data_IF_637845154043
#
_entry.id   IF_637845154043
#
_cell.length_a   1.000
_cell.length_b   1.000
_cell.length_c   1.000
_cell.angle_alpha   90.00
_cell.angle_beta   90.00
_cell.angle_gamma   90.00
#
_symmetry.space_group_name_H-M   'P 1'
#
loop_
_entity.id
_entity.type
_entity.pdbx_description
1 polymer ?
#
# COMPACT_ATOMS: atom_id res chain seq x y z
N UNK A 1 -25.04 12.40 42.33
CA UNK A 1 -24.19 12.46 41.30
C UNK A 1 -23.24 11.89 40.41
N UNK A 2 -23.85 12.20 39.12
CA UNK A 2 -23.71 11.93 37.96
C UNK A 2 -22.55 11.74 37.18
N UNK A 3 -22.20 10.51 36.59
CA UNK A 3 -21.16 10.85 35.17
C UNK A 3 -19.67 11.21 35.20
N UNK A 4 -19.03 10.28 35.22
CA UNK A 4 -17.35 9.96 35.01
C UNK A 4 -16.59 8.87 33.69
N UNK A 5 -17.47 8.48 32.74
CA UNK A 5 -17.56 7.16 32.28
C UNK A 5 -17.32 8.05 30.39
N UNK A 6 -16.43 9.02 30.25
CA UNK A 6 -16.28 9.17 28.87
C UNK A 6 -14.92 9.81 28.42
N UNK A 7 -13.50 8.73 28.47
CA UNK A 7 -12.39 9.21 28.18
C UNK A 7 -11.88 8.15 27.23
N UNK A 8 -12.56 6.87 27.07
CA UNK A 8 -11.91 6.11 26.11
C UNK A 8 -12.37 5.16 24.82
N UNK A 9 -13.44 6.80 24.69
CA UNK A 9 -14.16 6.54 22.99
C UNK A 9 -13.03 7.66 22.27
N UNK A 10 -12.35 8.58 22.14
CA UNK A 10 -12.19 9.76 20.98
C UNK A 10 -10.72 9.25 20.08
N UNK A 11 -10.10 7.95 21.23
CA UNK A 11 -9.09 7.93 20.32
C UNK A 11 -9.40 6.61 18.66
N UNK A 12 -10.26 5.89 19.39
CA UNK A 12 -10.73 5.40 18.17
C UNK A 12 -11.33 5.53 17.06
N UNK A 13 -12.33 6.67 17.11
CA UNK A 13 -12.69 7.32 16.48
C UNK A 13 -12.16 8.25 15.17
N UNK A 14 -10.91 8.17 15.57
CA UNK A 14 -9.35 9.37 14.93
C UNK A 14 -9.16 7.63 13.87
N UNK A 15 -9.26 6.00 14.23
CA UNK A 15 -8.79 5.55 13.46
C UNK A 15 -9.76 5.21 12.46
N UNK A 16 -11.23 5.44 12.42
CA UNK A 16 -12.15 5.01 11.67
C UNK A 16 -12.68 6.32 10.91
N UNK A 17 -12.14 7.06 10.68
CA UNK A 17 -12.12 8.62 9.85
C UNK A 17 -11.39 8.03 8.38
N UNK A 18 -10.53 7.16 8.22
CA UNK A 18 -9.70 6.77 6.88
C UNK A 18 -10.55 5.37 6.58
N UNK A 19 -11.14 4.29 7.10
CA UNK A 19 -11.75 3.56 6.44
C UNK A 19 -13.63 4.76 6.29
N UNK A 20 -13.96 5.96 7.30
CA UNK A 20 -14.89 6.65 6.62
C UNK A 20 -14.95 7.14 5.44
N UNK A 21 -13.91 8.08 5.04
CA UNK A 21 -13.47 8.25 4.23
C UNK A 21 -13.34 7.21 2.77
N UNK A 22 -12.73 5.76 3.03
CA UNK A 22 -12.89 5.55 1.54
C UNK A 22 -13.95 4.47 1.89
N UNK A 23 -14.77 4.56 2.23
CA UNK A 23 -15.91 4.09 2.42
C UNK A 23 -17.22 5.18 1.38
N UNK A 24 -16.87 6.28 1.78
CA UNK A 24 -17.52 7.43 1.65
C UNK A 24 -17.10 7.89 -0.38
N UNK A 25 -15.74 7.29 -0.98
CA UNK A 25 -15.29 7.31 -1.58
C UNK A 25 -15.98 6.29 -2.93
N UNK A 26 -16.12 5.01 -2.25
CA UNK A 26 -16.60 4.02 -2.68
C UNK A 26 -18.28 4.20 -3.17
N UNK A 27 -19.01 4.22 -2.14
CA UNK A 27 -20.11 4.62 -2.23
C UNK A 27 -20.33 5.61 -3.04
N UNK A 28 -19.87 6.81 -2.83
CA UNK A 28 -20.19 7.86 -3.57
C UNK A 28 -19.27 7.88 -5.22
N UNK A 29 -18.63 6.94 -5.47
CA UNK A 29 -18.54 5.87 -6.53
C UNK A 29 -19.54 5.23 -7.31
N UNK A 30 -20.04 4.16 -6.39
CA UNK A 30 -21.23 3.60 -7.00
C UNK A 30 -22.27 4.60 -6.94
N UNK A 31 -23.26 5.00 -6.16
CA UNK A 31 -23.78 6.20 -6.74
C UNK A 31 -23.50 7.01 -7.57
N UNK A 32 -22.69 7.56 -7.57
CA UNK A 32 -22.27 8.15 -9.11
C UNK A 32 -22.34 7.00 -10.49
N UNK A 33 -22.36 6.53 -10.49
CA UNK A 33 -21.93 5.37 -11.44
C UNK A 33 -23.84 4.20 -11.79
N UNK A 34 -24.31 4.79 -10.71
CA UNK A 34 -26.02 4.37 -10.98
C UNK A 34 -26.72 5.33 -10.80
N UNK A 35 -26.36 6.35 -10.55
CA UNK A 35 -27.45 7.67 -10.62
C UNK A 35 -26.88 8.22 -11.59
N UNK A 36 -26.11 8.97 -12.56
CA UNK A 36 -26.14 9.31 -13.82
C UNK A 36 -26.16 8.26 -15.26
N UNK A 37 -26.46 7.32 -15.22
CA UNK A 37 -27.06 6.33 -15.98
C UNK A 37 -28.13 5.58 -15.23
N UNK A 38 -29.07 5.88 -15.13
CA UNK A 38 -30.17 5.73 -14.87
C UNK A 38 -31.19 5.88 -15.96
N UNK A 39 -31.26 4.61 -17.22
CA UNK A 39 -32.22 4.97 -18.33
C UNK A 39 -33.55 4.60 -17.18
N UNK A 40 -34.90 5.20 -17.83
CA UNK A 40 -36.01 5.36 -17.50
C UNK A 40 -36.83 3.69 -17.61
N UNK A 41 -36.24 2.91 -17.96
CA UNK A 41 -36.58 1.42 -17.77
C UNK A 41 -35.70 0.54 -17.17
N UNK A 42 -35.84 0.10 -15.71
CA UNK A 42 -35.55 -0.93 -15.28
C UNK A 42 -35.25 -2.28 -15.88
N UNK A 43 -34.14 -2.44 -17.19
CA UNK A 43 -33.45 -3.69 -17.15
C UNK A 43 -32.25 -4.26 -16.73
N UNK A 44 -32.39 -4.54 -15.64
CA UNK A 44 -31.20 -5.72 -15.02
C UNK A 44 -30.59 -6.26 -16.14
N UNK A 45 -29.91 -5.62 -16.93
CA UNK A 45 -28.99 -6.23 -17.81
C UNK A 45 -27.62 -6.22 -17.12
N UNK A 46 -26.54 -6.89 -16.26
CA UNK A 46 -25.17 -6.77 -16.07
C UNK A 46 -24.42 -6.36 -17.55
N UNK A 47 -24.41 -4.87 -17.80
CA UNK A 47 -23.89 -4.47 -18.88
C UNK A 47 -22.33 -3.87 -18.69
N UNK A 48 -21.16 -5.01 -18.89
CA UNK A 48 -19.98 -4.52 -18.74
C UNK A 48 -20.09 -3.26 -19.53
N UNK A 49 -20.01 -2.21 -19.57
CA UNK A 49 -20.45 -0.95 -20.14
C UNK A 49 -19.02 -0.48 -20.62
N UNK A 50 -18.04 -0.52 -19.66
CA UNK A 50 -16.28 -0.43 -20.39
C UNK A 50 -15.10 -1.56 -20.14
N UNK A 51 -14.35 -1.52 -20.91
CA UNK A 51 -13.05 -2.88 -20.94
C UNK A 51 -12.50 -2.96 -19.68
N UNK A 52 -12.60 -1.31 -18.51
CA UNK A 52 -12.03 -1.36 -17.78
C UNK A 52 -12.64 -1.02 -16.40
N UNK A 53 -13.73 -0.73 -16.32
CA UNK A 53 -14.55 -0.81 -14.98
C UNK A 53 -14.25 -2.13 -14.28
N UNK A 54 -14.67 -3.70 -14.85
CA UNK A 54 -14.15 -4.59 -13.64
C UNK A 54 -12.26 -4.15 -13.31
N UNK A 55 -11.76 -3.85 -14.04
CA UNK A 55 -10.19 -3.34 -13.36
C UNK A 55 -10.33 -2.64 -12.34
N UNK A 56 -10.89 -1.33 -12.57
CA UNK A 56 -11.10 -0.38 -11.53
C UNK A 56 -12.42 -0.79 -10.20
N UNK A 57 -13.14 -1.51 -10.61
CA UNK A 57 -13.86 -2.41 -9.60
C UNK A 57 -12.91 -3.24 -8.91
N UNK A 58 -12.21 -3.70 -9.31
CA UNK A 58 -10.96 -4.74 -8.30
C UNK A 58 -10.17 -4.22 -7.78
N UNK A 59 -9.46 -3.02 -8.15
CA UNK A 59 -8.96 -2.01 -8.09
C UNK A 59 -9.70 -1.39 -6.50
N UNK A 60 -10.32 -0.79 -6.51
CA UNK A 60 -11.00 -0.54 -5.48
C UNK A 60 -11.86 -1.34 -4.37
N UNK A 61 -11.94 -2.32 -4.23
CA UNK A 61 -12.38 -3.56 -3.85
C UNK A 61 -11.10 -3.82 -2.95
N UNK A 62 -9.90 -4.17 -3.72
CA UNK A 62 -8.73 -4.49 -3.08
C UNK A 62 -8.36 -3.70 -2.10
N UNK A 63 -8.24 -2.40 -2.84
CA UNK A 63 -8.14 -1.32 -2.00
C UNK A 63 -9.22 -1.04 -0.23
N UNK A 64 -10.27 -0.84 -0.39
CA UNK A 64 -10.79 -1.31 0.49
C UNK A 64 -10.73 -2.38 1.58
N UNK A 65 -10.43 -3.90 0.93
CA UNK A 65 -10.24 -4.95 1.69
C UNK A 65 -8.89 -4.28 2.86
N UNK A 66 -7.85 -4.05 2.10
CA UNK A 66 -6.77 -3.49 2.61
C UNK A 66 -6.61 -2.28 3.84
N UNK A 67 -7.19 -1.80 3.50
CA UNK A 67 -7.60 -0.45 3.97
C UNK A 67 -8.17 -0.92 5.51
N UNK A 68 -9.34 -1.91 5.31
CA UNK A 68 -9.95 -2.50 6.38
C UNK A 68 -9.22 -3.05 6.92
N UNK A 69 -8.33 -4.19 6.66
CA UNK A 69 -7.49 -4.86 7.35
C UNK A 69 -6.65 -4.29 7.99
N UNK A 70 -5.61 -3.70 7.65
CA UNK A 70 -4.72 -2.51 8.39
C UNK A 70 -5.32 -1.74 9.07
N UNK A 71 -6.78 -0.70 9.73
CA UNK A 71 -7.56 -0.56 10.51
C UNK A 71 -7.91 -1.61 11.47
N UNK A 72 -8.41 -2.65 11.20
CA UNK A 72 -8.64 -3.71 12.20
C UNK A 72 -7.45 -4.33 13.08
N UNK A 73 -6.40 -4.54 12.28
CA UNK A 73 -4.91 -4.71 12.86
C UNK A 73 -4.94 -3.78 13.87
N UNK A 74 -4.75 -2.56 13.76
CA UNK A 74 -4.44 -1.63 14.53
C UNK A 74 -5.57 -1.34 15.34
N UNK A 75 -6.87 -1.33 15.18
CA UNK A 75 -7.95 -1.75 16.74
C UNK A 75 -7.54 -2.90 17.85
N UNK A 76 -6.72 -3.86 16.83
CA UNK A 76 -6.23 -4.99 18.24
C UNK A 76 -5.27 -4.69 19.04
N UNK A 77 -4.00 -3.99 18.01
CA UNK A 77 -3.01 -3.67 19.09
C UNK A 77 -3.32 -2.48 20.00
N UNK A 78 -2.93 -3.18 21.32
CA UNK A 78 -3.41 -2.14 22.67
C UNK A 78 -2.83 -0.59 22.60
N UNK A 79 -3.15 0.71 22.90
CA UNK A 79 -2.38 1.69 22.58
C UNK A 79 -1.46 2.15 23.33
N UNK A 80 -1.01 1.70 24.40
CA UNK A 80 0.14 1.29 25.32
C UNK A 80 0.56 -0.20 25.30
N UNK A 81 1.98 0.11 25.41
CA UNK A 81 2.87 -1.14 26.11
C UNK A 81 2.44 -1.45 27.33
N UNK A 82 1.60 -2.02 27.90
CA UNK A 82 2.11 -2.50 29.41
C UNK A 82 3.30 -2.73 29.87
N UNK A 83 4.53 -2.33 29.96
CA UNK A 83 5.79 -2.41 30.51
C UNK A 83 5.90 -3.95 31.67
N UNK A 84 4.73 -3.99 32.93
CA UNK A 84 4.96 -4.44 34.01
C UNK A 84 4.80 -6.17 33.13
N UNK A 85 3.56 -6.48 32.35
CA UNK A 85 2.99 -7.95 32.56
C UNK A 85 3.66 -8.41 31.39
N UNK A 86 4.52 -7.69 30.10
CA UNK A 86 5.02 -8.05 28.67
C UNK A 86 6.24 -8.41 29.18
N UNK A 87 7.28 -7.80 29.89
CA UNK A 87 8.35 -7.81 30.68
C UNK A 87 8.51 -9.11 31.24
N UNK A 88 7.67 -9.30 31.95
CA UNK A 88 7.05 -10.96 32.91
C UNK A 88 7.53 -12.15 32.53
N UNK A 89 6.46 -11.91 31.10
CA UNK A 89 6.54 -13.48 30.72
C UNK A 89 7.28 -13.87 29.63
N UNK A 90 8.11 -12.93 28.97
CA UNK A 90 8.40 -13.03 27.05
C UNK A 90 9.83 -12.89 27.64
N UNK A 91 10.78 -12.12 28.54
CA UNK A 91 12.22 -11.77 27.76
C UNK A 91 12.72 -12.47 26.76
N UNK A 92 12.69 -13.74 26.39
CA UNK A 92 13.20 -14.35 26.10
C UNK A 92 12.60 -15.28 24.66
N UNK A 93 11.41 -14.43 24.44
CA UNK A 93 10.71 -15.03 23.21
C UNK A 93 11.05 -13.84 22.04
N UNK A 94 11.79 -14.22 20.63
CA UNK A 94 12.59 -12.81 19.81
C UNK A 94 11.27 -12.44 18.94
N UNK A 95 9.78 -12.73 19.63
CA UNK A 95 8.64 -12.48 18.53
C UNK A 95 7.48 -11.96 19.48
N UNK A 96 7.45 -11.27 19.86
CA UNK A 96 6.36 -11.03 20.73
C UNK A 96 4.86 -10.79 19.96
N UNK A 97 4.21 -11.08 20.22
CA UNK A 97 2.98 -11.06 19.41
C UNK A 97 2.27 -9.70 18.78
N UNK A 98 2.43 -8.75 19.61
CA UNK A 98 2.49 -7.48 19.41
C UNK A 98 3.13 -7.12 18.63
N UNK A 99 4.83 -7.61 18.22
CA UNK A 99 5.47 -6.89 17.13
C UNK A 99 4.91 -7.51 15.63
N UNK A 100 4.70 -9.15 16.07
CA UNK A 100 4.56 -9.69 14.75
C UNK A 100 3.11 -9.13 14.47
N UNK A 101 2.27 -8.75 14.73
CA UNK A 101 0.80 -8.20 14.41
C UNK A 101 1.05 -6.69 13.90
N UNK A 102 2.29 -5.87 14.44
CA UNK A 102 2.64 -4.74 13.90
C UNK A 102 3.28 -4.84 12.59
N UNK A 103 4.41 -5.68 12.76
CA UNK A 103 4.67 -6.38 11.46
C UNK A 103 3.91 -6.43 10.12
N UNK A 104 2.83 -7.58 10.78
CA UNK A 104 1.59 -7.67 9.43
C UNK A 104 0.97 -6.07 9.13
N UNK A 105 0.67 -5.35 9.99
CA UNK A 105 0.28 -3.91 9.84
C UNK A 105 1.11 -2.55 9.29
N UNK A 106 2.55 -2.78 9.16
CA UNK A 106 3.38 -2.07 8.22
C UNK A 106 3.71 -2.96 6.89
N UNK A 107 3.08 -4.25 6.88
CA UNK A 107 3.02 -4.90 5.90
C UNK A 107 1.69 -4.56 4.62
N UNK A 108 0.76 -4.70 5.43
CA UNK A 108 -0.52 -4.11 4.65
C UNK A 108 -0.38 -2.90 4.28
N UNK A 109 -0.04 -2.14 5.26
CA UNK A 109 0.34 -0.36 5.00
C UNK A 109 0.77 -0.06 3.78
N UNK A 110 2.27 -0.53 3.71
CA UNK A 110 2.84 -0.50 2.53
C UNK A 110 2.45 -1.08 1.03
N UNK A 111 2.14 -2.26 1.37
CA UNK A 111 1.07 -2.55 -0.09
C UNK A 111 -0.46 -1.99 -0.25
N UNK A 112 -0.48 -1.25 0.75
CA UNK A 112 -1.95 -0.44 0.18
C UNK A 112 -1.44 1.14 -0.53
N UNK A 113 -0.34 1.60 0.08
CA UNK A 113 0.18 2.84 -0.24
C UNK A 113 0.66 2.42 -1.99
N UNK A 114 1.37 1.19 -2.08
CA UNK A 114 1.56 1.22 -3.59
C UNK A 114 0.12 0.31 -4.06
N UNK A 115 -0.86 0.07 -3.76
CA UNK A 115 -1.94 -0.48 -4.53
C UNK A 115 -3.08 1.29 -4.82
N UNK A 116 -2.71 2.19 -3.69
CA UNK A 116 -3.34 3.59 -4.27
C UNK A 116 -2.89 4.19 -5.07
N UNK A 117 -1.77 4.13 -5.23
CA UNK A 117 -0.29 4.78 -6.48
C UNK A 117 -0.81 4.27 -7.65
N UNK A 118 -0.84 2.87 -7.65
CA UNK A 118 -1.10 2.10 -8.98
C UNK A 118 -2.42 2.41 -9.34
N UNK A 119 -3.36 2.57 -8.84
CA UNK A 119 -5.19 2.94 -9.25
C UNK A 119 -4.50 4.32 -9.98
N UNK A 120 -3.84 5.59 -9.07
CA UNK A 120 -3.90 6.84 -9.24
C UNK A 120 -3.22 7.17 -10.88
N UNK A 121 -2.42 6.31 -10.70
CA UNK A 121 -1.47 6.12 -12.14
C UNK A 121 -2.26 5.54 -13.02
N UNK A 122 -3.26 4.59 -13.13
CA UNK A 122 -4.03 4.35 -13.87
C UNK A 122 -5.10 5.16 -14.40
N UNK A 123 -5.85 6.09 -13.25
CA UNK A 123 -6.52 6.84 -13.48
C UNK A 123 -6.37 7.94 -14.09
N UNK A 124 -5.48 8.61 -13.87
CA UNK A 124 -4.07 9.56 -14.71
C UNK A 124 -3.92 9.16 -16.23
N UNK A 125 -3.33 8.44 -16.45
CA UNK A 125 -3.45 7.80 -17.64
C UNK A 125 -4.26 7.50 -18.48
N UNK A 126 -5.87 6.96 -18.04
CA UNK A 126 -6.55 6.50 -18.83
C UNK A 126 -7.20 8.59 -19.36
N UNK A 127 -7.12 9.39 -18.60
CA UNK A 127 -7.68 11.01 -18.26
C UNK A 127 -7.00 11.39 -19.68
N UNK A 128 -5.68 11.67 -19.15
CA UNK A 128 -4.63 11.98 -20.03
C UNK A 128 -5.06 11.22 -21.73
N UNK A 129 -5.47 10.03 -21.81
CA UNK A 129 -5.51 8.97 -22.73
C UNK A 129 -7.20 9.32 -23.48
N UNK A 130 -8.10 9.77 -22.99
CA UNK A 130 -9.49 10.28 -23.47
C UNK A 130 -9.55 11.17 -23.44
N UNK A 131 -8.42 12.33 -24.02
CA UNK A 131 -8.73 13.54 -24.64
C UNK A 131 -7.98 13.12 -25.99
N UNK A 132 -8.02 11.49 -26.39
CA UNK A 132 -7.63 11.04 -27.34
C UNK A 132 -8.86 9.72 -28.06
N UNK A 133 -9.33 9.16 -27.21
CA UNK A 133 -10.74 8.12 -27.38
C UNK A 133 -11.99 8.63 -27.36
N UNK A 134 -13.24 8.69 -28.20
CA UNK A 134 -14.16 9.61 -28.66
C UNK A 134 -15.26 8.24 -28.07
N UNK A 135 -15.29 8.08 -26.66
CA UNK A 135 -16.66 7.39 -26.11
C UNK A 135 -16.73 6.76 -25.04
N UNK A 136 -15.49 7.48 -24.16
CA UNK A 136 -15.97 6.97 -22.69
C UNK A 136 -16.35 8.25 -22.30
N UNK A 137 -17.18 8.12 -21.04
CA UNK A 137 -17.86 9.10 -20.47
C UNK A 137 -16.32 9.65 -19.52
N UNK A 138 -16.65 11.38 -20.16
CA UNK A 138 -15.00 11.93 -19.05
C UNK A 138 -15.80 11.87 -17.62
N UNK A 139 -16.92 11.96 -17.12
CA UNK A 139 -17.32 11.98 -15.72
C UNK A 139 -16.78 10.78 -15.05
N UNK A 140 -16.78 9.42 -15.32
CA UNK A 140 -16.71 8.30 -14.90
C UNK A 140 -14.79 8.32 -14.76
N UNK A 141 -13.98 8.91 -15.57
CA UNK A 141 -12.35 9.15 -15.87
C UNK A 141 -12.29 10.30 -14.51
N UNK A 142 -13.18 11.25 -14.56
CA UNK A 142 -12.76 12.29 -13.79
C UNK A 142 -12.99 11.54 -12.35
N UNK A 143 -14.44 11.03 -12.30
CA UNK A 143 -14.78 10.35 -10.71
C UNK A 143 -13.64 9.35 -10.23
N UNK A 144 -13.20 8.42 -11.25
CA UNK A 144 -12.14 7.30 -10.66
C UNK A 144 -10.68 8.63 -10.21
N UNK A 145 -10.34 9.42 -11.54
CA UNK A 145 -9.50 9.93 -10.92
C UNK A 145 -9.26 10.55 -9.31
N UNK A 146 -10.31 11.72 -9.15
CA UNK A 146 -11.29 11.84 -7.70
C UNK A 146 -10.87 11.16 -6.42
N UNK A 147 -11.51 9.80 -6.77
CA UNK A 147 -11.55 8.72 -5.70
C UNK A 147 -10.16 8.05 -5.60
N UNK A 148 -9.45 7.86 -6.70
CA UNK A 148 -7.79 7.45 -6.57
C UNK A 148 -7.34 8.86 -5.86
N UNK A 149 -7.48 10.09 -5.91
CA UNK A 149 -6.57 11.14 -5.18
C UNK A 149 -7.00 10.96 -3.42
N UNK A 150 -8.18 11.03 -3.66
CA UNK A 150 -8.97 10.13 -1.67
C UNK A 150 -8.18 9.44 -1.18
N UNK A 151 -8.39 8.32 -2.10
CA UNK A 151 -7.60 7.04 -1.48
C UNK A 151 -6.35 7.36 -1.45
N UNK A 152 -5.09 7.68 -1.66
CA UNK A 152 -3.93 8.23 -1.64
C UNK A 152 -3.56 9.09 -0.96
N UNK A 153 -4.55 9.94 -0.16
CA UNK A 153 -4.60 11.08 1.37
C UNK A 153 -4.95 10.09 2.48
N UNK A 154 -6.23 9.42 1.86
CA UNK A 154 -6.86 8.28 2.90
C UNK A 154 -5.36 7.39 3.33
N UNK A 155 -4.67 6.37 2.74
CA UNK A 155 -3.21 5.68 3.00
C UNK A 155 -1.96 6.54 3.20
N UNK A 156 -2.00 7.65 3.09
CA UNK A 156 -0.57 8.20 3.71
C UNK A 156 -1.20 8.57 5.16
N UNK A 157 -2.56 9.57 5.38
CA UNK A 157 -2.79 9.08 6.80
C UNK A 157 -2.63 7.79 7.56
N UNK A 158 -3.21 6.84 7.45
CA UNK A 158 -3.57 5.42 7.76
C UNK A 158 -2.11 5.17 7.46
N UNK A 159 -0.92 5.48 6.92
CA UNK A 159 0.69 4.78 6.81
C UNK A 159 1.20 5.58 8.53
N UNK A 160 1.11 6.95 8.52
CA UNK A 160 1.42 7.79 9.38
C UNK A 160 0.77 7.24 10.88
N UNK A 161 -0.72 7.11 11.26
CA UNK A 161 -1.16 6.79 11.89
C UNK A 161 -0.06 4.80 12.53
N UNK A 162 -0.13 4.07 11.57
CA UNK A 162 0.77 2.76 11.42
C UNK A 162 2.09 3.22 12.28
N UNK A 163 2.78 4.24 11.58
CA UNK A 163 4.05 4.34 12.22
C UNK A 163 4.27 4.57 13.64
N UNK A 164 3.45 5.76 14.03
CA UNK A 164 3.49 6.55 15.24
C UNK A 164 2.69 5.45 16.32
N UNK A 165 2.23 4.38 15.59
CA UNK A 165 2.10 3.11 17.13
C UNK A 165 3.41 2.38 16.78
N UNK A 166 3.87 1.87 15.79
CA UNK A 166 5.00 1.38 15.48
C UNK A 166 6.10 1.89 16.46
N UNK A 167 6.21 3.66 16.42
CA UNK A 167 7.28 4.52 16.97
C UNK A 167 7.07 4.46 18.82
N UNK A 168 5.86 4.05 19.31
CA UNK A 168 5.29 3.95 20.15
C UNK A 168 5.66 2.86 21.01
N UNK A 169 5.61 1.78 20.43
CA UNK A 169 5.89 0.51 20.58
C UNK A 169 7.43 0.04 20.94
N UNK A 170 8.47 0.59 19.77
CA UNK A 170 9.96 0.12 19.74
C UNK A 170 10.46 1.56 19.90
N UNK A 171 10.64 2.29 20.90
CA UNK A 171 11.16 3.80 21.25
C UNK A 171 12.68 3.76 20.35
N UNK A 172 13.02 2.47 20.80
CA UNK A 172 14.88 2.12 21.00
C UNK A 172 15.02 1.94 19.27
N UNK A 173 14.10 1.75 18.71
CA UNK A 173 14.08 1.35 16.86
C UNK A 173 13.36 2.05 16.12
N UNK A 174 13.44 3.64 16.76
CA UNK A 174 11.91 4.58 16.00
C UNK A 174 12.55 4.90 14.34
N UNK A 175 11.63 4.71 13.81
CA UNK A 175 11.38 4.80 11.74
C UNK A 175 10.98 6.63 11.70
N UNK A 176 11.68 7.58 11.27
CA UNK A 176 11.57 8.55 10.66
C UNK A 176 11.22 8.94 9.31
N UNK A 177 10.46 8.97 8.80
CA UNK A 177 9.59 9.20 7.62
C UNK A 177 10.12 10.27 7.07
N UNK A 178 10.45 11.25 7.80
CA UNK A 178 10.98 12.74 7.06
C UNK A 178 12.65 12.62 6.78
N UNK A 179 13.51 11.70 7.45
CA UNK A 179 14.69 11.24 7.47
C UNK A 179 14.72 10.82 6.04
N UNK A 180 16.09 11.28 5.25
CA UNK A 180 16.22 10.94 4.00
C UNK A 180 16.33 9.78 3.82
N UNK A 181 17.18 8.89 4.76
CA UNK A 181 18.13 8.02 5.36
C UNK A 181 17.22 6.86 6.60
N UNK A 182 16.13 7.14 6.62
CA UNK A 182 14.92 6.48 7.33
C UNK A 182 15.37 4.77 7.36
N UNK A 183 15.63 4.43 6.61
CA UNK A 183 16.11 2.84 6.44
C UNK A 183 17.28 2.47 7.06
N UNK A 184 18.13 3.32 6.86
CA UNK A 184 19.64 3.24 7.40
C UNK A 184 19.32 3.94 8.64
N UNK A 185 19.15 4.96 9.41
CA UNK A 185 19.16 4.78 10.69
C UNK A 185 18.07 4.03 11.51
N UNK A 186 17.44 3.56 10.97
CA UNK A 186 16.35 2.12 11.68
C UNK A 186 17.59 1.29 11.21
N UNK A 187 17.94 0.78 10.42
CA UNK A 187 19.05 -0.35 10.29
C UNK A 187 20.19 -0.16 11.67
N UNK A 188 20.97 1.02 11.78
CA UNK A 188 21.66 0.92 12.45
C UNK A 188 21.29 1.45 14.12
N UNK A 189 20.06 1.44 14.38
CA UNK A 189 19.59 1.20 15.93
C UNK A 189 19.35 -1.03 16.28
N UNK A 190 19.33 -1.42 14.95
CA UNK A 190 19.42 -2.55 15.67
C UNK A 190 20.27 -3.14 16.02
N UNK A 191 20.28 -4.35 16.78
CA UNK A 191 21.04 -5.27 17.59
C UNK A 191 21.64 -6.09 16.91
N UNK A 192 22.83 -7.09 16.44
CA UNK A 192 23.63 -8.07 15.66
C UNK A 192 22.85 -9.10 14.84
N UNK A 193 21.88 -9.50 16.02
CA UNK A 193 21.03 -10.61 15.55
C UNK A 193 19.95 -10.24 14.83
N UNK A 194 19.16 -8.96 14.64
CA UNK A 194 18.47 -8.63 13.87
C UNK A 194 19.13 -7.85 12.45
N UNK A 195 19.98 -7.46 12.57
CA UNK A 195 20.70 -6.67 11.72
C UNK A 195 21.17 -8.09 10.53
N UNK A 196 21.80 -9.26 11.51
CA UNK A 196 21.43 -10.66 10.48
C UNK A 196 20.18 -10.85 9.66
N UNK A 197 19.52 -11.10 10.68
CA UNK A 197 18.12 -11.27 9.92
C UNK A 197 17.65 -10.31 8.69
N UNK A 198 17.82 -8.84 8.94
CA UNK A 198 17.55 -8.30 7.85
C UNK A 198 18.63 -8.28 6.94
N UNK A 199 19.62 -8.56 6.75
CA UNK A 199 20.47 -8.57 6.01
C UNK A 199 20.56 -9.92 4.79
N UNK A 200 19.44 -11.03 5.08
CA UNK A 200 19.31 -12.38 5.08
C UNK A 200 17.99 -12.38 3.91
N UNK A 201 17.07 -11.24 4.93
CA UNK A 201 15.88 -10.91 4.23
C UNK A 201 16.27 -10.14 2.72
N UNK A 202 16.93 -9.08 3.46
CA UNK A 202 17.44 -8.24 1.99
C UNK A 202 18.06 -8.88 0.88
N UNK A 203 18.94 -10.28 1.41
CA UNK A 203 20.02 -10.88 0.29
C UNK A 203 18.58 -11.81 -0.50
N UNK A 204 17.20 -12.74 0.21
CA UNK A 204 16.47 -13.42 -0.24
C UNK A 204 15.57 -12.50 -1.00
N UNK A 205 15.29 -10.78 -0.80
CA UNK A 205 14.36 -10.32 -1.86
C UNK A 205 15.29 -9.67 -3.02
N UNK A 206 16.50 -9.61 -2.87
CA UNK A 206 17.60 -9.61 -4.07
C UNK A 206 17.28 -10.43 -5.24
N UNK A 207 17.13 -11.86 -4.65
CA UNK A 207 17.33 -13.01 -5.16
C UNK A 207 15.84 -13.08 -6.22
N UNK A 208 14.58 -12.67 -5.29
CA UNK A 208 13.38 -12.98 -5.65
C UNK A 208 13.05 -11.90 -6.72
N UNK A 209 13.56 -10.79 -6.80
CA UNK A 209 13.67 -9.51 -7.56
C UNK A 209 14.15 -10.19 -9.03
N UNK A 210 15.12 -10.88 -8.57
CA UNK A 210 16.24 -11.23 -10.43
C UNK A 210 15.30 -12.44 -10.96
N UNK A 211 14.63 -13.14 -10.41
CA UNK A 211 13.54 -13.80 -11.03
C UNK A 211 12.08 -13.56 -11.54
N UNK A 212 11.42 -12.47 -10.20
CA UNK A 212 10.27 -11.91 -10.96
C UNK A 212 10.61 -10.58 -12.32
N UNK A 213 12.08 -9.98 -12.19
CA UNK A 213 12.28 -9.36 -13.06
C UNK A 213 12.55 -10.43 -14.51
N UNK A 214 12.60 -11.09 -14.81
CA UNK A 214 12.71 -12.08 -15.29
C UNK A 214 11.55 -12.95 -16.01
N UNK A 215 10.39 -13.06 -14.99
CA UNK A 215 8.99 -13.26 -15.47
C UNK A 215 8.68 -12.23 -16.21
N UNK A 216 8.77 -11.13 -15.58
CA UNK A 216 8.51 -9.66 -16.12
C UNK A 216 8.32 -9.73 -17.45
N UNK A 217 9.99 -9.97 -17.99
CA UNK A 217 10.79 -9.83 -19.20
C UNK A 217 9.67 -10.56 -20.22
N UNK A 218 9.64 -11.64 -19.55
CA UNK A 218 9.44 -13.11 -20.67
C UNK A 218 7.78 -12.61 -20.64
N UNK A 219 6.77 -12.51 -19.78
CA UNK A 219 5.53 -12.15 -20.24
C UNK A 219 5.10 -10.40 -20.46
N UNK A 220 6.33 -9.88 -20.43
CA UNK A 220 5.75 -8.49 -21.73
C UNK A 220 6.25 -8.75 -22.58
N UNK A 221 7.38 -9.86 -23.28
CA UNK A 221 7.46 -9.84 -24.72
C UNK A 221 6.12 -11.15 -25.05
N UNK A 222 5.75 -11.79 -24.48
CA UNK A 222 4.78 -12.73 -24.45
C UNK A 222 3.39 -11.21 -24.95
N UNK A 223 3.27 -10.77 -24.12
CA UNK A 223 2.27 -9.58 -23.99
C UNK A 223 2.13 -8.86 -25.52
N UNK A 224 3.33 -8.39 -25.53
CA UNK A 224 3.26 -7.71 -27.09
C UNK A 224 3.10 -8.52 -28.16
N UNK A 225 3.76 -9.38 -28.52
CA UNK A 225 3.19 -10.45 -29.50
C UNK A 225 1.97 -11.13 -29.71
N UNK A 226 1.46 -10.96 -28.68
CA UNK A 226 -0.19 -11.33 -28.96
C UNK A 226 -1.01 -10.06 -28.98
N UNK A 227 -0.62 -8.94 -28.25
CA UNK A 227 -1.61 -7.84 -28.17
C UNK A 227 -1.39 -6.33 -29.08
N UNK A 228 -0.19 -6.96 -29.84
CA UNK A 228 0.74 -5.58 -30.87
C UNK A 228 0.83 -4.33 -29.63
N UNK A 229 1.27 -4.36 -28.78
CA UNK A 229 1.43 -2.89 -27.50
C UNK A 229 2.99 -2.29 -27.91
N UNK A 230 3.08 -1.14 -27.35
CA UNK A 230 4.02 -0.57 -27.71
C UNK A 230 5.49 -1.02 -26.93
N UNK A 231 6.69 -1.88 -27.30
CA UNK A 231 7.60 -1.93 -26.44
C UNK A 231 8.38 -0.89 -25.18
N UNK A 232 7.81 0.24 -25.48
CA UNK A 232 8.73 1.35 -24.25
C UNK A 232 8.63 0.33 -22.68
N UNK A 233 7.40 -0.58 -22.46
CA UNK A 233 7.28 -1.00 -21.17
C UNK A 233 8.49 -2.56 -20.77
N UNK A 234 8.98 -2.86 -22.08
CA UNK A 234 10.04 -3.76 -22.08
C UNK A 234 11.24 -3.22 -21.39
N UNK A 235 11.47 -1.88 -22.34
CA UNK A 235 12.70 -0.71 -22.07
C UNK A 235 12.78 -0.57 -20.99
N UNK A 236 11.81 -0.37 -20.14
CA UNK A 236 11.72 0.87 -18.97
C UNK A 236 12.14 -0.39 -17.53
N UNK A 237 11.23 -1.75 -17.85
CA UNK A 237 11.66 -3.06 -17.22
C UNK A 237 13.29 -3.14 -17.27
N UNK A 238 13.56 -3.19 -18.54
CA UNK A 238 15.32 -3.77 -18.83
C UNK A 238 15.91 -2.40 -18.30
N UNK A 239 15.58 -1.39 -17.99
CA UNK A 239 16.26 -0.19 -17.53
C UNK A 239 16.61 -0.13 -15.63
N UNK A 240 15.27 -0.75 -14.93
CA UNK A 240 14.95 -0.75 -13.72
C UNK A 240 15.85 -2.30 -13.31
N UNK A 241 16.10 -3.25 -14.22
CA UNK A 241 17.31 -4.74 -14.01
C UNK A 241 18.36 -4.08 -14.20
N UNK A 242 18.58 -3.57 -14.73
CA UNK A 242 20.26 -3.11 -14.80
C UNK A 242 20.34 -2.01 -13.75
N UNK A 243 19.76 -0.72 -13.86
CA UNK A 243 20.03 -0.28 -12.30
C UNK A 243 20.04 -1.19 -10.79
N UNK A 244 19.18 -2.71 -10.70
CA UNK A 244 19.21 -3.49 -10.01
C UNK A 244 20.26 -3.82 -9.74
N UNK A 245 20.58 -4.86 -10.76
CA UNK A 245 21.92 -5.72 -10.68
C UNK A 245 23.30 -4.64 -10.73
N UNK A 246 23.29 -3.68 -11.12
CA UNK A 246 24.38 -2.36 -10.86
C UNK A 246 24.44 -1.68 -9.55
N UNK A 247 23.87 -1.82 -8.91
CA UNK A 247 23.69 -0.97 -7.75
C UNK A 247 24.17 -2.18 -6.81
N UNK A 248 23.56 -3.32 -6.88
CA UNK A 248 24.50 -4.63 -6.18
C UNK A 248 25.96 -4.45 -6.40
N UNK A 249 26.08 -5.07 -7.81
CA UNK A 249 27.50 -5.14 -7.80
C UNK A 249 28.20 -3.68 -7.15
N UNK A 250 28.00 -2.57 -7.93
CA UNK A 250 28.89 -1.05 -7.20
C UNK A 250 29.05 -1.57 -5.79
N UNK A 251 27.96 -2.04 -5.09
CA UNK A 251 28.19 -1.64 -3.93
C UNK A 251 29.02 -3.14 -3.13
N UNK A 252 29.44 -3.99 -3.90
CA UNK A 252 29.92 -4.88 -3.35
C UNK A 252 31.51 -4.47 -3.54
N UNK A 253 31.88 -4.02 -4.88
CA UNK A 253 33.19 -3.63 -5.29
C UNK A 253 33.17 -2.53 -4.53
N UNK A 254 32.59 -1.06 -3.96
CA UNK A 254 33.11 -0.68 -3.04
C UNK A 254 33.28 -0.82 -1.94
N UNK A 255 32.72 -2.07 -1.00
CA UNK A 255 32.85 -2.55 0.40
C UNK A 255 33.98 -3.85 0.15
N UNK A 256 34.84 -4.08 -1.12
CA UNK A 256 35.79 -4.82 -1.07
C UNK A 256 36.74 -4.41 -1.29
N UNK A 257 37.03 -2.72 -1.58
CA UNK A 257 38.06 -1.97 -1.64
C UNK A 257 38.41 -1.04 -0.34
N UNK A 258 36.55 -1.31 0.68
CA UNK A 258 36.96 -0.77 2.13
C UNK A 258 38.51 -1.72 3.12
#
# INVERSE_FOLDING_TARGET
MTNSTTSVNSKYRWLRLPLYMAGGAVVGFLVASVLLNAPSSLNWTLSVYYDYDLLFGILGFLFLALTACNTAILIRIPTKLNLEEDLSHDADSLDSPAERLLGRAMIISNLNVILSLTWGALSLSLLASTRAVTGSSEMFNLSNLIASAIAIITVVCLQNITLKRYNNYFPDRTLDFNSRNMHQEHFDKLDEGEKWIVYRAAYRSFRAMNVLLSIGMISMVLYSILFSFAPFPIVVLSAIWIIHIGTYYREVYRKSKS
#
